data_IF_466415575813
#
_entry.id   IF_466415575813
#
_cell.length_a   1.000
_cell.length_b   1.000
_cell.length_c   1.000
_cell.angle_alpha   90.00
_cell.angle_beta   90.00
_cell.angle_gamma   90.00
#
_symmetry.space_group_name_H-M   'P 1'
#
loop_
_entity.id
_entity.type
_entity.pdbx_description
1 polymer ?
#
# COMPACT_ATOMS: atom_id res chain seq x y z
N UNK A 1 -18.39 9.38 61.71
CA UNK A 1 -17.62 10.31 61.05
C UNK A 1 -16.06 9.53 60.72
N UNK A 2 -16.56 8.49 59.48
CA UNK A 2 -15.06 7.56 58.93
C UNK A 2 -14.51 8.39 58.29
N UNK A 3 -12.83 9.16 58.02
CA UNK A 3 -12.13 9.37 57.17
C UNK A 3 -11.76 8.55 56.39
N UNK A 4 -11.79 8.70 55.29
CA UNK A 4 -11.20 7.63 54.16
C UNK A 4 -10.38 8.31 53.45
N UNK A 5 -9.08 7.35 53.81
CA UNK A 5 -7.56 7.89 53.50
C UNK A 5 -7.58 7.26 51.42
N UNK A 6 -7.84 8.60 50.37
CA UNK A 6 -7.44 8.48 49.45
C UNK A 6 -6.10 7.66 49.47
N UNK A 7 -5.11 6.60 49.01
CA UNK A 7 -4.17 6.39 48.71
C UNK A 7 -3.52 6.77 47.21
N UNK A 8 -3.14 7.97 46.74
CA UNK A 8 -2.31 8.77 45.94
C UNK A 8 -1.30 7.65 45.27
N UNK A 9 -1.80 6.90 44.42
CA UNK A 9 -0.59 5.68 43.78
C UNK A 9 -0.44 6.88 42.79
N UNK A 10 1.06 7.57 42.97
CA UNK A 10 1.62 8.18 42.17
C UNK A 10 2.13 7.50 41.22
N UNK A 11 2.06 7.41 39.91
CA UNK A 11 2.81 6.98 38.61
C UNK A 11 4.08 7.68 38.28
N UNK A 12 5.23 7.14 39.25
CA UNK A 12 6.52 7.43 39.03
C UNK A 12 6.98 6.72 37.53
N UNK A 13 6.83 7.61 36.33
CA UNK A 13 7.78 7.44 35.37
C UNK A 13 9.03 7.38 35.36
N UNK A 14 9.55 6.24 35.54
CA UNK A 14 11.18 6.31 35.35
C UNK A 14 11.98 6.60 33.87
N UNK A 15 12.30 7.92 33.69
CA UNK A 15 12.97 8.38 32.99
C UNK A 15 14.78 7.77 33.09
N UNK A 16 14.60 6.37 32.70
CA UNK A 16 16.12 5.63 32.46
C UNK A 16 16.89 6.23 31.72
N UNK A 17 17.65 6.66 32.43
CA UNK A 17 19.20 7.34 32.04
C UNK A 17 19.60 6.24 30.92
N UNK A 18 19.45 7.28 29.38
CA UNK A 18 20.46 6.59 28.55
C UNK A 18 22.17 7.55 28.93
N UNK A 19 23.29 6.88 29.72
CA UNK A 19 23.93 7.39 29.96
C UNK A 19 25.12 6.02 29.37
N UNK A 20 25.68 5.90 28.64
CA UNK A 20 26.72 5.52 28.29
C UNK A 20 26.67 5.39 26.81
N UNK A 21 27.97 5.89 25.99
CA UNK A 21 29.12 5.54 25.14
C UNK A 21 29.57 6.92 24.76
N UNK A 22 30.48 7.10 24.85
CA UNK A 22 31.23 8.44 24.48
C UNK A 22 32.71 8.48 25.01
N UNK A 23 33.78 7.70 24.57
CA UNK A 23 35.14 7.40 24.72
C UNK A 23 35.83 6.49 23.42
N UNK A 24 35.46 7.11 22.61
CA UNK A 24 36.41 6.55 21.16
C UNK A 24 36.87 7.43 20.52
N UNK A 25 37.70 8.36 20.35
CA UNK A 25 38.58 9.57 19.45
C UNK A 25 39.56 9.35 19.17
N UNK A 26 40.05 8.84 18.02
CA UNK A 26 40.56 9.37 17.57
C UNK A 26 42.09 7.58 17.41
N UNK A 27 41.58 7.04 16.51
CA UNK A 27 42.22 6.05 15.79
C UNK A 27 41.69 5.96 13.72
N UNK A 28 42.49 6.64 13.08
CA UNK A 28 42.43 6.28 11.84
C UNK A 28 41.57 5.01 11.16
N UNK A 29 40.76 5.38 10.92
CA UNK A 29 40.30 4.21 10.28
C UNK A 29 39.98 4.18 8.77
N UNK A 30 40.65 3.24 8.46
CA UNK A 30 40.90 3.86 6.89
C UNK A 30 39.06 3.21 6.39
N UNK A 31 38.60 4.24 6.04
CA UNK A 31 37.39 3.69 4.85
C UNK A 31 37.07 2.20 4.55
N UNK A 32 36.56 1.54 4.94
CA UNK A 32 36.01 0.49 4.19
C UNK A 32 35.70 1.10 2.53
N UNK A 33 36.29 0.46 1.96
CA UNK A 33 35.56 0.46 0.36
C UNK A 33 34.63 -0.36 0.74
N UNK A 34 33.72 0.07 0.49
CA UNK A 34 32.22 -1.11 -0.15
C UNK A 34 32.78 -1.71 -1.22
N UNK A 35 33.00 -2.78 -1.34
CA UNK A 35 33.07 -3.51 -3.03
C UNK A 35 31.87 -3.25 -3.83
N UNK A 36 31.70 -2.52 -4.42
CA UNK A 36 30.92 -1.96 -5.20
C UNK A 36 30.22 -3.25 -6.43
N UNK A 37 30.01 -4.58 -5.79
CA UNK A 37 29.61 -5.37 -6.76
C UNK A 37 28.26 -5.90 -6.08
N UNK A 38 27.12 -5.66 -6.42
CA UNK A 38 25.91 -6.06 -5.88
C UNK A 38 25.92 -7.58 -6.44
N UNK A 39 25.25 -8.60 -6.05
CA UNK A 39 26.01 -9.72 -6.62
C UNK A 39 24.89 -10.20 -7.62
N UNK A 40 25.09 -10.21 -8.73
CA UNK A 40 24.37 -9.94 -10.26
C UNK A 40 23.43 -11.72 -10.04
N UNK A 41 22.74 -12.55 -9.25
CA UNK A 41 22.23 -13.73 -9.54
C UNK A 41 21.58 -14.01 -11.00
N UNK A 42 22.23 -15.03 -11.62
CA UNK A 42 21.96 -15.05 -12.88
C UNK A 42 20.83 -15.69 -12.91
N UNK A 43 19.61 -15.48 -13.90
CA UNK A 43 18.32 -15.98 -13.86
C UNK A 43 16.95 -15.60 -12.84
N UNK A 44 17.55 -14.82 -11.55
CA UNK A 44 16.73 -14.56 -10.77
C UNK A 44 15.84 -13.26 -11.53
N UNK A 45 14.50 -12.94 -11.82
CA UNK A 45 13.92 -11.84 -11.83
C UNK A 45 14.19 -10.87 -10.45
N UNK A 46 14.32 -9.51 -10.89
CA UNK A 46 14.85 -8.88 -9.36
C UNK A 46 13.05 -8.55 -8.99
N UNK A 47 13.20 -8.96 -7.65
CA UNK A 47 12.05 -9.02 -6.97
C UNK A 47 11.89 -7.40 -7.14
N UNK A 48 10.86 -7.19 -7.61
CA UNK A 48 9.77 -5.68 -7.93
C UNK A 48 9.82 -5.10 -6.38
N UNK A 49 10.45 -5.19 -6.03
CA UNK A 49 10.25 -4.14 -4.51
C UNK A 49 10.37 -3.17 -5.10
N UNK A 50 9.14 -2.27 -5.08
CA UNK A 50 8.85 -1.05 -5.98
C UNK A 50 10.37 -0.21 -5.23
N UNK A 51 11.08 0.58 -5.96
CA UNK A 51 12.06 1.22 -5.77
C UNK A 51 11.74 2.58 -4.79
N UNK A 52 12.46 1.81 -3.67
CA UNK A 52 12.01 3.46 -2.37
C UNK A 52 12.09 2.54 -1.02
N UNK A 53 11.81 1.04 -1.38
CA UNK A 53 11.84 0.38 -0.19
C UNK A 53 13.11 0.31 0.32
N UNK A 54 14.07 0.38 -0.37
CA UNK A 54 15.67 0.73 -0.20
C UNK A 54 16.51 1.94 0.09
N UNK A 55 15.86 3.31 -0.11
CA UNK A 55 16.21 4.61 -0.31
C UNK A 55 16.11 5.07 1.27
N UNK A 56 16.81 5.62 1.94
CA UNK A 56 17.24 5.82 3.19
C UNK A 56 15.87 6.43 4.02
N UNK A 57 15.39 5.65 5.20
CA UNK A 57 15.13 5.82 6.00
C UNK A 57 15.61 6.88 7.01
N UNK A 58 15.88 8.19 6.46
CA UNK A 58 16.14 9.41 7.10
C UNK A 58 14.88 9.80 7.49
N UNK A 59 14.34 10.84 8.78
CA UNK A 59 13.42 11.56 9.48
C UNK A 59 12.95 12.18 8.33
N UNK A 60 13.92 12.72 7.59
CA UNK A 60 14.16 14.12 7.24
C UNK A 60 14.72 14.37 5.95
N UNK A 61 14.42 14.36 4.82
CA UNK A 61 15.28 14.44 3.68
C UNK A 61 16.88 15.50 4.32
N UNK A 62 18.10 15.78 3.69
CA UNK A 62 19.06 16.04 3.95
C UNK A 62 19.17 17.54 3.37
N UNK A 63 18.16 17.82 2.89
CA UNK A 63 18.30 19.38 1.91
C UNK A 63 17.35 20.09 2.98
N UNK A 64 15.71 18.93 3.88
CA UNK A 64 15.08 19.85 4.58
C UNK A 64 15.95 20.56 5.95
N UNK A 65 16.56 18.92 6.67
CA UNK A 65 17.32 19.69 7.44
C UNK A 65 18.43 20.69 7.60
N UNK A 66 19.11 21.04 6.60
CA UNK A 66 19.86 22.05 5.89
C UNK A 66 19.02 23.10 6.05
N UNK A 67 18.03 23.40 5.49
CA UNK A 67 16.76 24.55 5.68
C UNK A 67 16.38 24.78 6.84
N UNK A 68 16.69 24.20 7.74
CA UNK A 68 16.13 24.21 9.39
C UNK A 68 17.14 25.30 10.06
N UNK A 69 18.05 25.21 9.48
CA UNK A 69 19.11 25.66 10.44
C UNK A 69 19.16 25.47 11.36
N UNK A 70 20.05 24.36 11.69
CA UNK A 70 19.85 23.77 13.11
C UNK A 70 20.93 24.19 14.15
N UNK A 71 21.24 24.46 15.36
CA UNK A 71 22.09 25.07 16.15
C UNK A 71 22.92 23.91 16.39
N UNK A 72 24.36 24.18 16.65
CA UNK A 72 25.07 22.82 16.65
C UNK A 72 24.31 21.61 17.97
N UNK A 73 23.90 21.94 18.60
CA UNK A 73 23.24 21.25 19.81
C UNK A 73 21.87 20.54 19.45
N UNK A 74 21.34 21.08 18.56
CA UNK A 74 19.81 20.30 17.62
C UNK A 74 20.14 19.68 17.15
N UNK A 75 21.19 20.05 15.89
CA UNK A 75 21.84 18.71 15.12
C UNK A 75 22.05 17.88 15.76
N UNK A 76 23.23 17.73 16.72
CA UNK A 76 23.41 16.98 17.91
C UNK A 76 22.61 15.77 18.14
N UNK A 77 20.99 16.64 18.72
CA UNK A 77 19.79 15.93 19.23
C UNK A 77 18.90 14.92 18.10
N UNK A 78 19.07 15.96 16.81
CA UNK A 78 18.27 15.35 15.06
C UNK A 78 19.14 13.92 14.87
N UNK A 79 20.42 14.11 14.82
CA UNK A 79 21.26 12.79 14.97
C UNK A 79 21.21 11.59 15.40
N UNK A 80 20.83 12.00 16.94
CA UNK A 80 20.69 10.75 17.89
C UNK A 80 19.49 10.30 17.85
N UNK A 81 18.09 11.09 17.52
CA UNK A 81 16.55 10.77 17.25
C UNK A 81 16.72 10.36 15.88
N UNK A 82 17.44 10.90 14.71
CA UNK A 82 17.10 10.00 13.46
C UNK A 82 17.93 8.90 13.83
N UNK A 83 18.89 8.37 14.20
CA UNK A 83 19.83 7.22 14.65
C UNK A 83 18.64 5.92 15.47
N UNK A 84 18.19 6.84 16.49
CA UNK A 84 16.91 5.76 17.40
C UNK A 84 15.70 5.38 16.25
N UNK A 85 15.38 6.30 15.47
CA UNK A 85 14.11 6.25 14.36
C UNK A 85 14.53 5.30 13.10
N UNK A 86 16.15 5.33 12.49
CA UNK A 86 16.56 4.06 11.64
C UNK A 86 16.37 2.86 12.31
N UNK A 87 17.33 2.62 13.57
CA UNK A 87 17.30 1.18 14.46
C UNK A 87 15.93 0.96 14.86
N UNK A 88 14.62 1.57 14.86
CA UNK A 88 13.47 1.09 14.64
C UNK A 88 13.15 0.84 13.75
N UNK A 89 13.02 1.30 12.87
CA UNK A 89 12.14 0.83 11.26
C UNK A 89 12.62 -0.04 11.07
N UNK A 90 14.64 -0.51 11.13
CA UNK A 90 15.37 -1.51 10.89
C UNK A 90 14.67 -2.51 11.13
N UNK A 91 14.55 -2.28 12.90
CA UNK A 91 14.04 -3.55 13.61
C UNK A 91 12.60 -3.75 13.17
N UNK A 92 11.47 -3.12 12.43
CA UNK A 92 9.99 -3.06 12.02
C UNK A 92 10.36 -3.70 10.89
N UNK A 93 10.90 -3.57 9.90
CA UNK A 93 11.32 -4.01 8.49
C UNK A 93 12.10 -5.80 8.50
N UNK A 94 12.82 -5.58 9.72
CA UNK A 94 13.26 -7.30 9.45
C UNK A 94 12.29 -8.00 10.18
N UNK A 95 11.95 -7.70 10.96
CA UNK A 95 10.29 -8.68 11.57
C UNK A 95 9.50 -8.36 11.06
N UNK A 96 9.22 -8.13 10.25
CA UNK A 96 8.20 -8.39 8.90
C UNK A 96 8.83 -8.80 7.64
N UNK A 97 9.85 -9.21 7.18
CA UNK A 97 10.51 -9.46 6.09
C UNK A 97 10.04 -11.34 5.84
N UNK A 98 9.85 -12.14 6.59
CA UNK A 98 9.42 -13.39 6.65
C UNK A 98 7.71 -13.02 5.89
N UNK A 99 6.84 -12.54 6.21
CA UNK A 99 5.84 -12.26 5.92
C UNK A 99 5.61 -11.49 4.31
N UNK A 100 6.60 -10.91 4.14
CA UNK A 100 6.40 -10.64 3.00
C UNK A 100 7.27 -11.48 1.97
N UNK A 101 8.29 -11.82 1.93
CA UNK A 101 9.39 -12.35 1.57
C UNK A 101 9.38 -13.83 1.16
N UNK A 102 8.15 -14.73 1.93
CA UNK A 102 7.74 -16.08 1.60
C UNK A 102 6.93 -15.87 0.43
N UNK A 103 7.48 -16.80 -0.92
CA UNK A 103 6.48 -16.26 -2.24
C UNK A 103 5.20 -17.71 -2.11
N UNK A 104 5.51 -18.97 -1.13
CA UNK A 104 4.83 -19.53 -0.92
C UNK A 104 3.49 -19.56 0.72
N UNK A 105 3.06 -18.90 0.43
CA UNK A 105 1.78 -18.81 1.50
C UNK A 105 1.37 -20.45 2.09
N UNK A 106 1.51 -21.68 1.68
CA UNK A 106 1.23 -22.47 2.08
C UNK A 106 2.35 -23.18 3.24
N UNK A 107 3.79 -22.72 3.13
CA UNK A 107 4.68 -23.28 3.58
C UNK A 107 5.42 -22.98 5.13
N UNK A 108 4.57 -22.07 5.78
CA UNK A 108 4.75 -21.48 7.17
C UNK A 108 3.66 -22.06 7.94
N UNK A 109 3.69 -22.80 8.75
CA UNK A 109 3.17 -22.59 10.18
C UNK A 109 1.71 -22.16 10.62
N UNK A 110 1.86 -20.51 9.85
CA UNK A 110 0.95 -19.94 10.53
C UNK A 110 -0.28 -19.53 9.44
N UNK A 111 -1.53 -19.63 9.88
CA UNK A 111 -2.56 -19.02 9.05
C UNK A 111 -2.54 -18.19 8.28
N UNK A 112 -3.51 -17.97 7.68
CA UNK A 112 -3.63 -16.69 6.62
C UNK A 112 -4.39 -15.44 7.66
N UNK A 113 -5.25 -15.62 8.26
CA UNK A 113 -5.28 -14.42 9.57
C UNK A 113 -4.21 -14.26 10.17
N UNK A 114 -3.40 -15.02 10.56
CA UNK A 114 -2.14 -14.34 11.69
C UNK A 114 -1.10 -13.58 11.27
N UNK A 115 -1.13 -13.81 9.48
CA UNK A 115 -0.32 -13.57 9.05
C UNK A 115 -0.65 -12.00 8.40
N UNK A 116 -1.70 -12.06 8.18
CA UNK A 116 -2.66 -10.40 7.93
C UNK A 116 -2.69 -9.81 8.97
N UNK A 117 -2.68 -10.20 10.55
CA UNK A 117 -2.45 -9.38 11.70
C UNK A 117 -1.58 -9.13 11.49
N UNK A 118 -0.31 -9.85 11.19
CA UNK A 118 0.92 -9.38 11.61
C UNK A 118 0.83 -8.48 10.53
N UNK A 119 1.06 -8.32 9.49
CA UNK A 119 0.88 -7.52 8.35
C UNK A 119 0.28 -6.11 8.42
N UNK A 120 -0.62 -5.86 9.20
CA UNK A 120 -1.44 -5.14 9.72
C UNK A 120 -1.08 -4.44 10.99
N UNK A 121 -0.67 -5.14 12.06
CA UNK A 121 -0.06 -4.84 13.26
C UNK A 121 1.42 -3.88 12.41
N UNK A 122 2.32 -4.52 11.60
CA UNK A 122 3.32 -4.03 11.27
C UNK A 122 3.28 -2.57 10.20
N UNK A 123 2.08 -2.55 9.69
CA UNK A 123 1.53 -1.25 8.54
C UNK A 123 1.30 -0.72 9.78
N UNK A 124 0.91 -0.38 10.49
CA UNK A 124 0.47 0.05 11.65
C UNK A 124 1.85 0.95 12.74
N UNK A 125 2.41 -0.11 13.44
CA UNK A 125 4.08 0.54 13.85
C UNK A 125 4.65 0.94 12.96
N UNK A 126 4.56 1.23 11.37
CA UNK A 126 5.32 1.98 10.13
C UNK A 126 4.87 3.04 10.55
N UNK A 127 3.54 3.03 10.26
CA UNK A 127 2.39 4.55 10.27
C UNK A 127 2.81 5.39 11.55
N UNK A 128 3.17 5.17 12.50
CA UNK A 128 3.34 5.64 13.94
C UNK A 128 4.65 5.94 14.14
N UNK A 129 5.02 5.55 13.31
CA UNK A 129 7.11 5.33 14.08
C UNK A 129 7.79 6.79 13.33
N UNK A 130 7.48 7.39 12.25
CA UNK A 130 7.36 8.70 11.79
C UNK A 130 7.21 9.84 12.52
N UNK A 131 5.63 9.84 12.87
CA UNK A 131 4.95 11.25 13.67
C UNK A 131 5.47 11.16 14.62
N UNK A 132 5.56 9.72 15.01
CA UNK A 132 6.08 10.42 16.86
C UNK A 132 7.59 10.51 16.75
N UNK A 133 8.60 10.64 16.27
CA UNK A 133 9.87 10.92 16.14
C UNK A 133 9.92 12.22 15.24
N UNK A 134 8.47 12.77 14.43
CA UNK A 134 8.80 13.99 14.00
C UNK A 134 8.15 14.85 15.30
N UNK A 135 7.25 14.44 16.15
CA UNK A 135 6.64 15.30 17.55
C UNK A 135 7.99 15.84 17.93
N UNK A 136 8.82 14.52 18.49
CA UNK A 136 10.04 14.69 19.42
C UNK A 136 10.46 15.49 18.67
N UNK A 137 11.21 15.43 17.16
CA UNK A 137 11.83 16.27 16.80
C UNK A 137 11.56 18.14 16.32
N UNK A 138 10.28 18.38 16.64
CA UNK A 138 9.29 19.64 16.20
C UNK A 138 9.62 20.09 18.31
N UNK A 139 9.68 19.67 19.28
CA UNK A 139 9.83 19.71 20.70
C UNK A 139 11.73 20.74 20.67
N UNK A 140 12.45 20.33 19.70
CA UNK A 140 13.78 20.27 20.07
C UNK A 140 13.54 22.03 18.73
N UNK A 141 12.52 21.80 18.27
CA UNK A 141 12.85 23.26 17.18
C UNK A 141 12.49 24.37 17.81
N UNK A 142 12.73 25.75 17.75
CA UNK A 142 12.37 26.84 17.71
C UNK A 142 11.00 27.12 16.80
N UNK A 143 10.22 28.36 17.07
CA UNK A 143 8.76 28.53 16.42
C UNK A 143 9.02 28.96 15.07
N UNK A 144 9.93 29.56 14.76
CA UNK A 144 10.47 30.21 13.49
C UNK A 144 10.88 28.82 12.72
N UNK A 145 11.60 27.94 13.37
CA UNK A 145 12.03 26.62 12.70
C UNK A 145 11.28 25.63 12.36
N UNK A 146 9.75 25.09 13.07
CA UNK A 146 8.55 24.78 12.83
C UNK A 146 7.95 25.18 11.82
N UNK A 147 7.85 26.93 11.43
CA UNK A 147 7.34 27.06 10.40
C UNK A 147 8.20 26.65 8.69
N UNK A 148 9.41 26.64 8.91
CA UNK A 148 10.15 26.18 7.87
C UNK A 148 10.18 24.59 8.12
N UNK A 149 9.74 23.52 9.16
CA UNK A 149 9.65 22.48 8.76
C UNK A 149 8.13 22.09 7.99
N UNK A 150 7.51 23.40 7.94
CA UNK A 150 5.94 22.87 7.44
C UNK A 150 5.75 22.94 6.04
N UNK A 151 6.88 24.30 6.03
CA UNK A 151 7.36 24.71 3.95
C UNK A 151 8.06 23.34 3.64
N UNK A 152 9.12 22.92 4.31
CA UNK A 152 9.70 21.67 3.84
C UNK A 152 8.53 20.81 3.47
N UNK A 153 8.03 20.31 4.18
CA UNK A 153 7.09 19.42 4.65
C UNK A 153 5.74 19.59 3.49
N UNK A 154 5.69 21.01 2.95
CA UNK A 154 4.57 20.69 1.47
C UNK A 154 5.47 20.97 0.28
N UNK A 155 6.61 21.36 0.43
CA UNK A 155 7.82 21.31 -0.60
C UNK A 155 8.15 19.49 -0.77
N UNK A 156 7.97 18.98 0.00
CA UNK A 156 8.04 17.44 -0.51
C UNK A 156 7.25 17.00 -1.54
N UNK A 157 7.22 16.42 -2.21
CA UNK A 157 6.70 16.41 -3.42
C UNK A 157 5.96 15.19 -2.66
N UNK A 158 3.84 15.62 -2.78
CA UNK A 158 3.14 14.77 -2.25
C UNK A 158 2.88 13.53 -2.94
N UNK A 159 3.83 13.17 -4.26
CA UNK A 159 4.12 11.98 -5.18
C UNK A 159 4.33 10.70 -4.21
N UNK A 160 3.50 10.09 -3.78
CA UNK A 160 3.44 8.51 -3.72
C UNK A 160 4.40 8.07 -2.15
N UNK A 161 5.35 9.10 -1.25
CA UNK A 161 6.41 8.66 -0.48
C UNK A 161 6.03 9.01 0.69
N UNK A 162 5.09 10.01 0.97
CA UNK A 162 4.43 10.49 2.17
C UNK A 162 2.97 10.14 2.53
N UNK A 163 2.59 9.00 3.23
CA UNK A 163 1.22 8.40 3.84
C UNK A 163 0.83 9.55 4.64
N UNK A 164 0.42 10.52 4.13
CA UNK A 164 -0.57 11.45 4.58
C UNK A 164 -0.58 11.69 6.34
N UNK A 165 0.06 12.47 7.00
CA UNK A 165 0.64 11.86 8.48
C UNK A 165 -0.84 11.77 9.47
N UNK A 166 -0.71 10.13 9.33
CA UNK A 166 -2.39 10.18 10.17
C UNK A 166 -3.36 9.82 9.36
N UNK A 167 -3.45 9.39 7.44
CA UNK A 167 -4.12 8.01 7.04
C UNK A 167 -3.30 7.16 6.83
N UNK A 168 -3.83 6.00 6.65
CA UNK A 168 -3.21 4.80 6.30
C UNK A 168 -3.03 5.27 4.92
N UNK A 169 -1.39 4.31 4.41
CA UNK A 169 -0.67 4.36 3.25
C UNK A 169 -1.70 3.96 2.56
N UNK A 170 -2.50 4.83 0.91
CA UNK A 170 -3.01 4.30 -0.12
C UNK A 170 -2.06 3.87 -0.82
N UNK A 171 -1.42 2.84 -0.92
CA UNK A 171 -0.41 2.41 -1.28
C UNK A 171 -1.22 1.39 -2.26
N UNK A 172 -2.14 1.78 -3.84
CA UNK A 172 -2.55 1.33 -5.29
C UNK A 172 -3.33 0.80 -4.74
N UNK A 173 -4.40 0.51 -3.32
CA UNK A 173 -5.82 -0.34 -2.86
C UNK A 173 -6.65 0.88 -2.99
N UNK A 174 -6.83 2.01 -3.35
CA UNK A 174 -7.85 2.81 -2.89
C UNK A 174 -8.51 3.74 -4.07
N UNK A 175 -7.67 3.25 -5.63
CA UNK A 175 -8.31 4.06 -6.59
C UNK A 175 -9.29 3.64 -6.22
N UNK A 176 -10.87 4.38 -6.45
CA UNK A 176 -12.12 4.20 -6.13
C UNK A 176 -12.51 4.52 -7.35
N UNK A 177 -12.60 2.98 -7.58
CA UNK A 177 -13.35 1.91 -9.27
C UNK A 177 -14.34 3.18 -9.69
N UNK A 178 -14.28 4.01 -10.23
CA UNK A 178 -14.85 4.82 -10.96
C UNK A 178 -13.92 6.20 -10.63
N UNK A 179 -13.16 6.95 -10.06
CA UNK A 179 -12.91 7.89 -10.22
C UNK A 179 -12.22 7.92 -11.60
N UNK A 180 -12.64 9.21 -12.46
CA UNK A 180 -12.29 9.35 -14.38
C UNK A 180 -10.90 9.75 -14.51
N UNK A 181 -10.47 10.49 -13.49
CA UNK A 181 -9.17 10.88 -13.13
C UNK A 181 -8.73 10.78 -11.93
N UNK A 182 -7.57 9.88 -11.51
CA UNK A 182 -6.48 9.42 -10.83
C UNK A 182 -6.14 10.55 -10.44
N UNK A 183 -6.49 10.95 -8.84
CA UNK A 183 -5.96 12.24 -8.39
C UNK A 183 -4.16 12.40 -8.94
N UNK A 184 -3.58 11.26 -8.98
CA UNK A 184 -2.32 11.83 -9.64
C UNK A 184 -2.33 12.24 -11.12
N UNK A 185 -2.78 12.08 -11.52
CA UNK A 185 -3.16 12.38 -13.28
C UNK A 185 -3.76 13.87 -13.01
N UNK A 186 -4.38 14.33 -12.37
CA UNK A 186 -4.90 15.43 -12.47
C UNK A 186 -3.75 16.67 -12.33
N UNK A 187 -2.69 15.94 -11.17
CA UNK A 187 -1.47 16.65 -10.60
C UNK A 187 -0.38 16.69 -11.66
N UNK A 188 -0.74 15.58 -12.68
CA UNK A 188 0.41 15.70 -13.65
C UNK A 188 -0.07 16.59 -15.14
N UNK A 189 -1.42 16.77 -14.94
CA UNK A 189 -2.14 17.79 -16.13
C UNK A 189 -1.69 19.39 -15.36
N UNK A 190 -1.67 19.20 -14.82
CA UNK A 190 -1.87 20.84 -13.56
C UNK A 190 -2.97 21.47 -13.69
N UNK A 191 -4.00 20.78 -13.79
CA UNK A 191 -5.63 21.33 -13.25
C UNK A 191 -5.69 22.36 -12.48
N UNK A 192 -6.27 23.44 -12.54
CA UNK A 192 -6.72 24.27 -11.49
C UNK A 192 -7.84 23.83 -10.77
N UNK A 193 -7.57 24.18 -9.40
CA UNK A 193 -8.72 23.52 -8.64
C UNK A 193 -10.26 23.91 -9.15
N UNK A 194 -10.55 24.80 -10.24
CA UNK A 194 -12.21 25.22 -10.83
C UNK A 194 -11.91 23.85 -11.81
N UNK A 195 -11.11 23.18 -12.81
CA UNK A 195 -11.49 21.63 -13.28
C UNK A 195 -11.37 20.85 -12.39
N UNK A 196 -10.53 20.64 -11.69
CA UNK A 196 -10.58 19.49 -10.68
C UNK A 196 -12.67 19.51 -9.91
N UNK A 197 -13.15 20.71 -9.28
CA UNK A 197 -14.46 20.79 -9.03
C UNK A 197 -15.58 20.60 -10.47
N UNK A 198 -15.07 20.49 -11.73
CA UNK A 198 -15.90 20.13 -12.57
C UNK A 198 -15.66 18.99 -13.09
N UNK A 199 -14.39 18.58 -12.84
CA UNK A 199 -14.34 16.75 -12.99
C UNK A 199 -15.03 15.87 -11.97
N UNK A 200 -14.99 16.53 -10.59
CA UNK A 200 -15.93 15.79 -9.71
C UNK A 200 -17.40 16.20 -10.07
N UNK A 201 -17.98 17.06 -10.63
CA UNK A 201 -19.44 17.31 -10.91
C UNK A 201 -19.33 16.44 -11.83
N UNK A 202 -19.01 16.31 -12.80
CA UNK A 202 -19.15 15.23 -14.04
C UNK A 202 -19.42 14.14 -13.37
N UNK A 203 -18.34 13.59 -12.67
CA UNK A 203 -18.40 12.07 -12.20
C UNK A 203 -19.85 11.33 -11.85
N UNK A 204 -20.34 12.74 -10.40
CA UNK A 204 -21.16 12.73 -9.93
C UNK A 204 -22.76 12.49 -11.12
N UNK A 205 -22.41 13.64 -12.04
CA UNK A 205 -23.49 13.24 -13.03
C UNK A 205 -23.73 12.18 -13.48
N UNK A 206 -22.32 11.56 -14.06
CA UNK A 206 -22.70 10.64 -14.88
C UNK A 206 -22.82 9.24 -13.67
N UNK A 207 -22.32 9.17 -12.34
CA UNK A 207 -23.02 7.90 -11.55
C UNK A 207 -24.17 8.12 -11.03
N UNK A 208 -24.90 9.23 -11.53
CA UNK A 208 -26.29 9.64 -11.07
C UNK A 208 -26.87 9.10 -12.20
N UNK A 209 -26.43 9.32 -13.58
CA UNK A 209 -27.15 8.70 -14.84
C UNK A 209 -26.91 7.34 -14.72
N UNK A 210 -25.96 6.92 -14.38
CA UNK A 210 -25.74 5.02 -14.72
C UNK A 210 -26.52 4.50 -13.52
N UNK A 211 -26.78 5.07 -12.52
CA UNK A 211 -27.58 4.29 -11.07
C UNK A 211 -29.03 4.62 -11.67
N UNK A 212 -29.44 5.62 -12.59
CA UNK A 212 -30.87 5.95 -13.24
C UNK A 212 -30.94 4.93 -14.16
N UNK A 213 -30.19 4.48 -14.84
CA UNK A 213 -30.60 3.40 -15.72
C UNK A 213 -30.14 1.82 -15.80
N UNK A 214 -29.84 1.74 -14.33
CA UNK A 214 -30.08 -0.24 -13.24
C UNK A 214 -31.30 -0.08 -13.02
N UNK A 215 -31.65 -1.48 -13.03
CA UNK A 215 -32.65 -2.26 -12.35
C UNK A 215 -32.18 -1.55 -10.62
N UNK A 216 -33.29 -2.00 -9.84
CA UNK A 216 -33.22 -1.53 -8.60
C UNK A 216 -32.59 -2.70 -7.71
N UNK A 217 -32.47 -4.14 -8.32
CA UNK A 217 -31.42 -5.33 -7.79
C UNK A 217 -30.21 -5.05 -8.40
N UNK A 218 -29.68 -4.25 -9.53
CA UNK A 218 -28.50 -3.50 -9.89
C UNK A 218 -28.13 -3.11 -8.88
N UNK A 219 -28.78 -1.82 -8.68
CA UNK A 219 -28.63 -0.54 -7.65
C UNK A 219 -27.99 -1.42 -6.66
N UNK A 220 -28.88 -1.99 -5.91
CA UNK A 220 -28.37 -2.85 -4.83
C UNK A 220 -26.83 -3.80 -4.92
N UNK A 221 -26.52 -3.98 -6.27
CA UNK A 221 -25.60 -4.95 -6.51
C UNK A 221 -24.16 -4.08 -6.54
N UNK A 222 -24.42 -2.92 -7.16
CA UNK A 222 -23.69 -1.68 -7.18
C UNK A 222 -23.11 -1.07 -6.01
N UNK A 223 -24.01 -1.07 -5.07
CA UNK A 223 -24.14 -0.66 -3.94
C UNK A 223 -23.10 -1.31 -3.09
N UNK A 224 -23.72 -3.04 -2.93
CA UNK A 224 -22.65 -3.47 -2.19
C UNK A 224 -21.47 -3.45 -2.79
N UNK A 225 -20.55 -3.44 -4.15
CA UNK A 225 -19.46 -3.49 -4.73
C UNK A 225 -19.00 -2.48 -4.36
N UNK A 226 -19.28 -1.34 -4.08
CA UNK A 226 -18.81 -0.15 -3.94
C UNK A 226 -18.56 -0.16 -2.45
N UNK A 227 -19.19 -0.25 -1.70
CA UNK A 227 -18.98 -0.95 0.20
C UNK A 227 -18.09 -1.76 0.24
N UNK A 228 -17.78 -2.54 -0.72
CA UNK A 228 -17.31 -4.57 -0.56
C UNK A 228 -15.79 -3.79 -1.75
N UNK A 229 -15.76 -3.40 -2.42
CA UNK A 229 -14.30 -2.95 -3.30
C UNK A 229 -13.20 -1.39 -2.49
N UNK A 230 -13.81 -2.13 -0.91
CA UNK A 230 -11.89 -1.61 -0.07
C UNK A 230 -11.42 -2.88 -0.67
N UNK A 231 -10.10 -2.60 -0.91
CA UNK A 231 -9.25 -3.33 -1.31
C UNK A 231 -9.07 -4.69 -0.53
N UNK A 232 -8.95 -5.37 -1.44
CA UNK A 232 -8.73 -7.26 -0.65
C UNK A 232 -9.93 -7.69 -0.10
N UNK A 233 -11.41 -7.77 -0.50
CA UNK A 233 -11.74 -8.81 -0.38
C UNK A 233 -11.94 -9.66 -1.41
N UNK A 234 -11.58 -10.99 -1.54
CA UNK A 234 -11.51 -11.98 -2.10
C UNK A 234 -13.01 -12.28 -2.39
N UNK A 235 -13.46 -11.92 -3.84
CA UNK A 235 -14.92 -12.55 -4.12
C UNK A 235 -14.67 -13.95 -3.92
N UNK A 236 -15.91 -14.09 -3.03
CA UNK A 236 -15.88 -15.39 -2.73
C UNK A 236 -15.61 -16.33 -4.20
N UNK A 237 -15.43 -17.79 -4.19
CA UNK A 237 -15.42 -18.93 -5.55
C UNK A 237 -16.77 -18.23 -5.77
N UNK A 238 -16.57 -17.70 -7.83
CA UNK A 238 -17.76 -18.12 -8.38
C UNK A 238 -18.80 -19.51 -8.13
N UNK A 239 -20.24 -19.27 -7.53
CA UNK A 239 -20.80 -20.51 -7.51
C UNK A 239 -20.96 -20.85 -8.64
N UNK A 240 -20.32 -19.64 -10.06
CA UNK A 240 -21.29 -20.55 -11.23
C UNK A 240 -19.96 -20.40 -12.16
N UNK A 241 -19.09 -21.54 -12.77
CA UNK A 241 -18.38 -21.77 -13.87
C UNK A 241 -17.13 -21.62 -13.58
N UNK A 242 -16.50 -22.51 -13.37
CA UNK A 242 -15.23 -22.91 -13.95
C UNK A 242 -15.51 -22.17 -15.79
N UNK A 243 -14.46 -21.19 -15.49
CA UNK A 243 -13.85 -20.83 -17.38
C UNK A 243 -13.98 -21.98 -18.27
N UNK A 244 -14.70 -22.62 -19.71
CA UNK A 244 -14.72 -23.63 -19.94
C UNK A 244 -13.66 -23.50 -20.20
N UNK A 245 -13.05 -25.07 -20.15
CA UNK A 245 -11.57 -25.24 -20.30
C UNK A 245 -11.60 -24.98 -21.55
N UNK A 246 -9.82 -23.96 -22.21
CA UNK A 246 -10.28 -23.69 -24.14
C UNK A 246 -9.86 -25.17 -24.09
N UNK A 247 -10.60 -25.07 -25.74
CA UNK A 247 -10.24 -26.54 -26.15
C UNK A 247 -8.82 -27.23 -26.17
N UNK A 248 -8.50 -28.43 -25.50
CA UNK A 248 -7.48 -28.86 -25.69
C UNK A 248 -6.80 -28.72 -26.78
N UNK A 249 -6.23 -27.53 -26.90
CA UNK A 249 -5.04 -27.44 -28.51
C UNK A 249 -4.68 -28.85 -28.75
N UNK A 250 -4.66 -29.25 -29.62
CA UNK A 250 -3.99 -30.86 -29.85
C UNK A 250 -2.41 -30.45 -29.92
N UNK A 251 -2.15 -31.76 -29.01
CA UNK A 251 -0.61 -31.61 -29.10
C UNK A 251 -0.15 -31.69 -30.34
N UNK A 252 0.89 -30.58 -30.50
CA UNK A 252 1.88 -30.60 -31.59
C UNK A 252 2.93 -31.71 -32.07
N UNK A 253 2.21 -32.76 -32.69
CA UNK A 253 2.37 -33.71 -33.55
C UNK A 253 1.65 -34.80 -33.45
N UNK A 254 0.40 -34.80 -33.28
CA UNK A 254 -0.88 -35.90 -33.36
C UNK A 254 -1.74 -35.34 -34.06
N UNK A 255 -1.41 -35.86 -35.62
CA UNK A 255 -2.36 -35.60 -36.67
C UNK A 255 -3.76 -36.76 -36.71
N UNK A 256 -4.17 -36.17 -36.80
CA UNK A 256 -5.36 -37.29 -36.73
C UNK A 256 -5.39 -38.09 -38.14
N UNK A 257 -5.61 -39.69 -37.62
CA UNK A 257 -5.16 -40.31 -38.94
C UNK A 257 -6.12 -39.98 -40.00
N UNK A 258 -6.47 -40.38 -41.11
CA UNK A 258 -7.28 -39.86 -42.49
C UNK A 258 -8.22 -40.88 -42.58
N UNK A 259 -8.10 -41.72 -41.85
CA UNK A 259 -9.27 -42.99 -41.88
C UNK A 259 -10.41 -42.55 -40.95
N UNK A 260 -10.06 -41.70 -39.68
CA UNK A 260 -11.28 -41.34 -38.48
C UNK A 260 -11.90 -39.87 -39.31
N UNK A 261 -11.97 -39.73 -40.36
CA UNK A 261 -13.06 -38.71 -41.38
C UNK A 261 -14.39 -39.15 -42.09
N UNK A 262 -14.61 -40.58 -41.85
CA UNK A 262 -15.96 -41.28 -42.24
C UNK A 262 -17.20 -40.79 -41.01
N UNK A 263 -17.34 -39.84 -40.59
CA UNK A 263 -18.89 -39.47 -40.33
C UNK A 263 -19.38 -37.96 -39.59
N UNK A 264 -19.22 -37.30 -41.23
CA UNK A 264 -19.93 -35.98 -41.33
C UNK A 264 -21.32 -36.68 -41.10
N UNK A 265 -22.05 -35.74 -40.37
CA UNK A 265 -23.68 -35.94 -40.09
C UNK A 265 -24.19 -35.74 -41.22
N UNK A 266 -25.38 -36.26 -41.73
CA UNK A 266 -25.99 -36.16 -43.26
C UNK A 266 -26.56 -34.25 -43.03
N UNK A 267 -26.50 -33.67 -44.12
CA UNK A 267 -26.95 -32.20 -43.75
C UNK A 267 -27.97 -32.00 -43.64
N UNK A 268 -29.12 -33.39 -43.56
CA UNK A 268 -30.64 -33.10 -43.46
C UNK A 268 -30.98 -33.27 -42.31
N UNK A 269 -30.13 -33.63 -41.22
CA UNK A 269 -30.77 -33.52 -39.56
C UNK A 269 -30.47 -32.23 -38.97
N UNK A 270 -29.29 -30.75 -39.47
CA UNK A 270 -29.32 -29.72 -39.09
C UNK A 270 -30.76 -29.04 -39.23
N UNK A 271 -31.48 -29.36 -39.36
CA UNK A 271 -33.05 -28.44 -39.95
C UNK A 271 -33.90 -28.55 -38.76
N UNK A 272 -33.96 -29.39 -37.57
CA UNK A 272 -34.64 -29.42 -36.39
C UNK A 272 -33.78 -28.69 -35.32
N UNK A 273 -33.62 -27.26 -35.27
CA UNK A 273 -33.33 -26.42 -33.87
C UNK A 273 -34.81 -25.42 -33.83
N UNK A 274 -35.67 -26.06 -32.65
CA UNK A 274 -36.70 -25.22 -32.48
C UNK A 274 -36.56 -23.84 -31.92
N UNK A 275 -37.30 -23.39 -32.59
CA UNK A 275 -37.36 -21.87 -32.33
C UNK A 275 -37.66 -21.25 -31.20
N UNK A 276 -36.50 -20.68 -30.44
CA UNK A 276 -37.14 -19.98 -29.12
C UNK A 276 -38.40 -19.32 -29.08
N UNK A 277 -38.95 -19.93 -28.45
CA UNK A 277 -40.64 -18.81 -27.83
C UNK A 277 -40.24 -17.52 -27.24
N UNK A 278 -40.52 -16.36 -27.54
CA UNK A 278 -40.43 -15.04 -27.73
C UNK A 278 -41.85 -14.94 -26.56
N UNK A 279 -41.60 -15.15 -25.14
CA UNK A 279 -42.69 -15.10 -24.39
C UNK A 279 -43.04 -13.00 -24.23
N UNK A 280 -43.43 -12.47 -24.93
CA UNK A 280 -44.59 -11.69 -25.00
C UNK A 280 -44.75 -11.35 -23.42
N UNK A 281 -44.23 -10.52 -22.76
CA UNK A 281 -44.50 -9.95 -21.22
C UNK A 281 -45.49 -8.99 -21.68
N UNK A 282 -46.77 -8.70 -20.68
CA UNK A 282 -47.45 -7.89 -20.67
C UNK A 282 -47.57 -6.89 -19.69
N UNK A 283 -47.64 -5.64 -20.83
CA UNK A 283 -47.61 -4.44 -19.83
C UNK A 283 -49.15 -4.32 -18.95
#
# INVERSE_FOLDING_TARGET
>A
MKRSRFVLTGAAVVLASVALVSAAQDQGVPVPQVPGGVPQVPGGQPALLPPGLAGGSELLAPKGVEKLMLTKEQKADYDKLNQAYNTKYKELTTSNKPILSDPDPTKSNETPDARFKAFKEAIEASNKLRPDYLAKFEKLLTDDQKKTLDEVRRELPVGNFAPNLGGPPNFYFGQRSGQFLPADLQRQLKLSEEQVKKIDELQKDLESKMLNLLTDDQKKAFETLRKQGGPGVSLPPNPFGVPPQPPKLLEPGKLPNPGDLKKVPDPAELKKVPEPELKKGTN
#
